data_IF_476865631930
#
_entry.id   IF_476865631930
#
_cell.length_a   1.000
_cell.length_b   1.000
_cell.length_c   1.000
_cell.angle_alpha   90.00
_cell.angle_beta   90.00
_cell.angle_gamma   90.00
#
_symmetry.space_group_name_H-M   'P 1'
#
loop_
_entity.id
_entity.type
_entity.pdbx_description
1 polymer ?
#
# COMPACT_ATOMS: atom_id res chain seq x y z
N UNK A 1 -2.96 20.03 18.67
CA UNK A 1 -2.41 18.74 19.64
C UNK A 1 -1.59 18.61 18.06
N UNK A 2 -0.08 18.21 18.98
CA UNK A 2 1.09 17.74 17.81
C UNK A 2 0.38 15.97 17.16
N UNK A 3 0.56 15.73 15.92
CA UNK A 3 0.48 14.20 15.54
C UNK A 3 1.95 13.79 15.08
N UNK A 4 1.95 13.15 16.46
CA UNK A 4 3.40 12.68 16.69
C UNK A 4 3.05 10.66 16.47
N UNK A 5 2.66 10.31 15.32
CA UNK A 5 2.39 9.35 14.72
C UNK A 5 3.32 8.62 13.75
N UNK A 6 4.30 9.42 13.09
CA UNK A 6 5.25 9.30 12.13
C UNK A 6 6.57 9.03 12.80
N UNK A 7 6.83 8.42 14.05
CA UNK A 7 8.34 8.10 14.71
C UNK A 7 8.06 6.38 15.07
N UNK A 8 6.73 6.07 14.97
CA UNK A 8 6.91 4.84 15.79
C UNK A 8 6.90 3.69 14.93
N UNK A 9 7.42 4.04 13.75
CA UNK A 9 8.08 3.02 12.24
C UNK A 9 9.66 3.25 12.65
N UNK A 10 9.85 4.08 12.55
CA UNK A 10 11.52 4.25 12.61
C UNK A 10 11.96 3.39 13.42
N UNK A 11 11.68 2.97 14.57
CA UNK A 11 12.63 2.85 15.86
C UNK A 11 12.95 1.39 16.49
N UNK A 12 12.64 0.47 15.44
CA UNK A 12 12.25 -1.47 15.67
C UNK A 12 13.64 -2.04 14.82
N UNK A 13 15.02 -1.56 15.71
CA UNK A 13 16.09 -2.63 15.89
C UNK A 13 17.14 -3.22 14.54
N UNK A 14 18.50 -3.03 15.14
CA UNK A 14 19.79 -3.25 14.08
C UNK A 14 19.76 -3.89 12.77
N UNK A 15 20.40 -3.14 11.93
CA UNK A 15 20.58 -3.95 10.67
C UNK A 15 19.57 -3.46 9.78
N UNK A 16 18.36 -4.17 10.54
CA UNK A 16 17.04 -4.21 10.16
C UNK A 16 16.69 -2.20 9.42
N UNK A 17 17.24 -1.72 10.30
CA UNK A 17 16.87 0.01 9.76
C UNK A 17 16.99 0.16 8.80
N UNK A 18 18.75 -0.21 8.14
CA UNK A 18 19.32 0.26 7.32
C UNK A 18 18.36 -0.55 6.03
N UNK A 19 17.98 -1.80 6.02
CA UNK A 19 17.37 -2.47 4.87
C UNK A 19 15.94 -2.07 4.69
N UNK A 20 14.93 -1.72 6.17
CA UNK A 20 13.50 -0.90 5.95
C UNK A 20 13.54 -0.05 5.97
N UNK A 21 14.41 0.91 6.05
CA UNK A 21 14.55 2.57 5.30
C UNK A 21 14.91 2.01 3.92
N UNK A 22 16.37 1.21 3.58
CA UNK A 22 16.08 1.13 1.83
C UNK A 22 14.57 0.75 0.59
N UNK A 23 14.16 -0.35 1.70
CA UNK A 23 12.67 -0.46 1.24
C UNK A 23 11.82 0.85 1.15
N UNK A 24 11.72 1.22 1.96
CA UNK A 24 10.63 2.14 2.26
C UNK A 24 11.31 3.46 1.41
N UNK A 25 12.68 3.79 0.88
CA UNK A 25 12.88 5.14 -0.07
C UNK A 25 12.83 4.26 -1.38
N UNK A 26 12.84 2.62 -1.81
CA UNK A 26 13.03 2.04 -3.33
C UNK A 26 10.65 2.52 -3.11
N UNK A 27 10.23 2.14 -2.03
CA UNK A 27 8.46 2.74 -2.29
C UNK A 27 8.32 3.85 -2.41
N UNK A 28 8.91 4.60 -1.93
CA UNK A 28 8.80 6.19 -2.43
C UNK A 28 9.16 6.64 -3.51
N UNK A 29 10.50 6.03 -4.04
CA UNK A 29 10.60 6.18 -5.85
C UNK A 29 9.59 5.43 -6.48
N UNK A 30 9.22 4.20 -6.25
CA UNK A 30 8.29 3.55 -6.77
C UNK A 30 6.66 4.54 -7.02
N UNK A 31 6.39 5.10 -6.07
CA UNK A 31 5.40 5.97 -6.39
C UNK A 31 5.58 7.46 -6.94
N UNK A 32 6.51 7.57 -6.26
CA UNK A 32 7.11 8.64 -7.31
C UNK A 32 7.13 8.36 -9.26
N UNK A 33 7.27 7.54 -9.42
CA UNK A 33 7.24 6.95 -10.88
C UNK A 33 6.33 6.47 -11.30
N UNK A 34 5.22 6.61 -10.23
CA UNK A 34 4.13 6.34 -10.86
C UNK A 34 2.83 7.10 -10.36
N UNK A 35 3.49 8.68 -9.93
CA UNK A 35 2.50 9.61 -9.60
C UNK A 35 1.45 9.35 -8.75
N UNK A 36 1.77 8.59 -7.46
CA UNK A 36 1.39 8.22 -6.34
C UNK A 36 1.66 9.57 -5.80
N UNK A 37 0.88 10.07 -4.52
CA UNK A 37 1.43 10.62 -3.62
C UNK A 37 1.47 9.61 -2.36
N UNK A 38 3.07 9.41 -1.82
CA UNK A 38 3.47 8.37 -0.86
C UNK A 38 2.72 8.15 0.27
N UNK A 39 2.28 9.32 0.98
CA UNK A 39 2.09 8.98 2.41
C UNK A 39 0.74 8.81 2.10
N UNK A 40 -0.04 9.22 0.99
CA UNK A 40 -1.21 8.67 0.91
C UNK A 40 -1.45 7.24 0.73
N UNK A 41 -1.00 6.88 -0.34
CA UNK A 41 -0.26 5.20 -0.68
C UNK A 41 -0.24 4.43 0.27
N UNK A 42 0.82 4.80 1.38
CA UNK A 42 1.34 3.99 2.27
C UNK A 42 -0.18 4.12 3.44
N UNK A 43 -0.66 4.95 3.96
CA UNK A 43 -1.89 5.48 4.14
C UNK A 43 -2.86 4.35 4.06
N UNK A 44 -3.01 4.09 2.82
CA UNK A 44 -4.51 3.20 2.32
C UNK A 44 -4.06 1.77 2.29
N UNK A 45 -2.18 1.57 1.77
CA UNK A 45 -2.09 0.43 1.66
C UNK A 45 -1.73 -0.29 3.52
N UNK A 46 -1.53 -0.11 4.40
CA UNK A 46 -1.47 -0.14 5.67
C UNK A 46 -2.62 -0.15 6.32
N UNK A 47 -3.76 0.21 5.42
CA UNK A 47 -5.30 -0.21 6.03
C UNK A 47 -5.52 -1.38 5.33
N UNK A 48 -5.33 -1.68 3.98
CA UNK A 48 -6.10 -3.34 3.52
C UNK A 48 -5.11 -4.26 3.45
N UNK A 49 -3.99 -3.92 3.58
CA UNK A 49 -2.60 -5.00 3.94
C UNK A 49 -3.32 -6.17 4.63
N UNK A 50 -3.61 -5.86 6.10
CA UNK A 50 -4.56 -7.37 6.89
C UNK A 50 -5.33 -7.86 5.88
N UNK A 51 -6.18 -7.54 5.53
CA UNK A 51 -7.27 -8.12 4.94
C UNK A 51 -7.12 -8.57 3.85
N UNK A 52 -5.87 -8.02 2.92
CA UNK A 52 -5.65 -8.63 1.69
C UNK A 52 -4.96 -10.42 1.57
N UNK A 53 -5.26 -10.98 0.39
CA UNK A 53 -4.50 -12.15 0.62
C UNK A 53 -3.13 -12.40 0.05
N UNK A 54 -2.21 -12.93 0.60
CA UNK A 54 -0.72 -12.89 0.81
C UNK A 54 -0.50 -13.27 -0.66
N UNK A 55 -1.10 -14.07 -1.55
CA UNK A 55 -0.98 -14.43 -2.97
C UNK A 55 -1.16 -13.33 -3.89
N UNK A 56 -1.75 -12.17 -3.61
CA UNK A 56 -2.33 -11.24 -4.16
C UNK A 56 -2.05 -9.43 -3.92
N UNK A 57 -0.68 -10.01 -3.17
CA UNK A 57 -0.15 -8.64 -2.49
C UNK A 57 0.73 -8.03 -3.41
N UNK A 58 0.50 -8.31 -4.74
CA UNK A 58 1.59 -7.10 -5.74
C UNK A 58 0.42 -6.74 -6.12
N UNK A 59 -0.95 -6.87 -6.18
CA UNK A 59 -1.93 -5.63 -6.67
C UNK A 59 -1.90 -4.44 -5.58
N UNK A 60 -1.15 -4.66 -4.52
CA UNK A 60 -0.52 -3.15 -3.42
C UNK A 60 0.62 -2.59 -4.08
N UNK A 61 1.29 -3.26 -4.97
CA UNK A 61 2.24 -2.35 -5.47
C UNK A 61 2.24 -1.49 -6.20
N UNK A 62 2.93 0.24 -5.86
CA UNK A 62 2.50 1.70 -6.32
C UNK A 62 2.40 1.27 -7.76
N UNK A 63 2.85 0.43 -8.72
CA UNK A 63 2.25 0.58 -10.07
C UNK A 63 1.22 -0.28 -10.40
N UNK A 64 0.71 -0.80 -9.66
CA UNK A 64 -0.80 -1.49 -10.27
C UNK A 64 -2.19 -0.25 -8.76
N UNK A 65 -1.32 0.33 -7.71
CA UNK A 65 -2.15 0.90 -6.81
C UNK A 65 -3.26 1.45 -7.55
N UNK A 66 -3.15 2.06 -8.60
CA UNK A 66 -4.63 3.05 -8.92
C UNK A 66 -5.64 2.29 -9.40
N UNK A 67 -4.84 0.86 -9.99
CA UNK A 67 -5.99 0.41 -10.30
C UNK A 67 -6.90 -0.21 -9.43
N UNK A 68 -6.07 -0.67 -8.27
CA UNK A 68 -6.55 -1.67 -7.25
C UNK A 68 -7.56 -0.65 -6.48
N UNK A 69 -6.89 0.87 -6.23
CA UNK A 69 -7.92 1.44 -5.50
C UNK A 69 -8.85 2.06 -5.92
N UNK A 70 -9.40 1.93 -7.23
CA UNK A 70 -10.34 2.14 -8.43
C UNK A 70 -11.54 0.98 -7.81
N UNK A 71 -11.15 -0.17 -7.57
CA UNK A 71 -11.72 -1.18 -7.20
C UNK A 71 -12.11 -1.25 -5.78
N UNK A 72 -11.94 -0.50 -4.60
CA UNK A 72 -12.09 -0.43 -3.47
C UNK A 72 -13.60 0.51 -3.08
N UNK A 73 -14.33 -0.04 -2.50
CA UNK A 73 -15.34 0.65 -1.95
C UNK A 73 -14.90 2.13 -1.35
N UNK A 74 -15.69 3.26 -1.92
CA UNK A 74 -15.28 4.02 -1.49
C UNK A 74 -15.54 4.83 0.24
N UNK A 75 -16.44 4.29 0.75
CA UNK A 75 -17.22 4.85 2.10
C UNK A 75 -16.35 3.70 2.69
N UNK A 76 -15.71 2.50 2.60
CA UNK A 76 -15.04 1.58 3.35
C UNK A 76 -13.60 2.28 3.27
N UNK A 77 -12.90 3.05 2.71
CA UNK A 77 -11.69 3.81 2.93
C UNK A 77 -11.98 5.32 3.43
N UNK A 78 -12.98 5.55 3.51
CA UNK A 78 -13.17 6.99 4.33
C UNK A 78 -13.25 7.24 6.27
N UNK A 79 -13.47 5.28 6.72
CA UNK A 79 -13.83 5.61 7.91
C UNK A 79 -12.07 5.16 8.11
N UNK A 80 -12.00 6.05 9.53
CA UNK A 80 -10.58 5.31 10.16
C UNK A 80 -9.79 4.01 10.17
N UNK A 81 -10.91 2.96 10.79
CA UNK A 81 -10.98 1.46 10.76
C UNK A 81 -12.22 1.26 10.37
N UNK A 82 -12.38 -0.25 9.94
CA UNK A 82 -13.75 -1.05 9.70
C UNK A 82 -12.87 -2.54 8.69
N UNK A 83 -13.80 -3.01 8.32
CA UNK A 83 -13.65 -4.50 7.38
C UNK A 83 -13.32 -3.11 6.01
N UNK A 84 -12.70 -4.14 5.70
CA UNK A 84 -12.29 -3.10 4.04
C UNK A 84 -12.37 -5.31 2.81
N UNK A 85 -13.59 -4.99 2.19
CA UNK A 85 -14.14 -5.82 1.48
C UNK A 85 -12.90 -5.40 0.00
N UNK A 86 -12.67 -6.91 -0.40
CA UNK A 86 -11.41 -7.39 -0.96
C UNK A 86 -11.56 -7.35 -2.51
N UNK A 87 -11.68 -6.92 -3.29
CA UNK A 87 -12.43 -7.43 -4.42
C UNK A 87 -11.73 -8.54 -5.22
N UNK A 88 -12.95 -9.76 -5.98
CA UNK A 88 -12.39 -11.00 -6.72
C UNK A 88 -10.74 -10.75 -7.52
N UNK A 89 -10.38 -11.70 -7.30
CA UNK A 89 -8.62 -11.38 -8.37
C UNK A 89 -9.19 -10.80 -9.64
N UNK A 90 -8.12 -10.07 -10.49
CA UNK A 90 -8.40 -9.95 -11.73
C UNK A 90 -8.06 -11.47 -13.16
N UNK A 91 -8.66 -11.34 -13.93
CA UNK A 91 -8.55 -12.21 -15.17
C UNK A 91 -7.00 -12.09 -15.23
N UNK A 92 -6.54 -13.48 -15.59
CA UNK A 92 -5.36 -14.12 -15.53
C UNK A 92 -4.61 -13.45 -16.67
N UNK A 93 -5.72 -12.69 -17.93
CA UNK A 93 -5.33 -12.05 -19.02
C UNK A 93 -5.12 -10.61 -18.83
N UNK A 94 -6.26 -9.92 -17.89
CA UNK A 94 -5.76 -8.25 -17.43
C UNK A 94 -4.14 -8.33 -17.05
N UNK A 95 -3.99 -9.21 -16.11
CA UNK A 95 -2.93 -9.15 -14.98
C UNK A 95 -1.37 -9.89 -16.12
N UNK A 96 -1.67 -10.19 -17.18
CA UNK A 96 -0.57 -10.49 -18.08
C UNK A 96 -0.41 -9.05 -18.85
N UNK A 97 -1.42 -8.44 -19.47
CA UNK A 97 -1.15 -7.04 -20.06
C UNK A 97 -0.34 -6.17 -19.84
N UNK A 98 0.39 -5.97 -18.47
CA UNK A 98 1.18 -5.18 -17.61
C UNK A 98 2.29 -5.84 -17.23
N UNK A 99 3.25 -6.53 -18.20
CA UNK A 99 4.64 -7.02 -17.77
C UNK A 99 5.22 -6.06 -18.55
#
# INVERSE_FOLDING_TARGET
MENNASEAWLFFGSDDHASAAANLFSLVASCKLHHLDPEAYLADVIRVMPYWPRGRYLELAPRYWARTRARLVAEEMKLPLGPITVPPPLPAEEQRATS
#
